data_IF_147253536923
#
_entry.id   IF_147253536923
#
_cell.length_a   1.000
_cell.length_b   1.000
_cell.length_c   1.000
_cell.angle_alpha   90.00
_cell.angle_beta   90.00
_cell.angle_gamma   90.00
#
_symmetry.space_group_name_H-M   'P 1'
#
loop_
_entity.id
_entity.type
_entity.pdbx_description
1 polymer ?
#
# COMPACT_ATOMS: atom_id res chain seq x y z
N UNK A 1 -6.79 -23.00 8.62
CA UNK A 1 -8.16 -21.97 9.16
C UNK A 1 -7.45 -20.72 9.55
N UNK A 2 -7.12 -19.39 8.84
CA UNK A 2 -7.16 -18.53 9.84
C UNK A 2 -6.81 -17.28 8.38
N UNK A 3 -7.48 -17.61 7.94
CA UNK A 3 -7.79 -16.24 7.02
C UNK A 3 -8.63 -15.24 7.30
N UNK A 4 -7.91 -13.93 8.02
CA UNK A 4 -9.09 -12.75 7.99
C UNK A 4 -8.19 -11.73 9.07
N UNK A 5 -7.06 -11.81 9.21
CA UNK A 5 -6.14 -11.10 10.32
C UNK A 5 -5.19 -9.88 9.56
N UNK A 6 -5.17 -10.04 7.79
CA UNK A 6 -4.71 -8.60 7.38
C UNK A 6 -5.84 -7.40 7.28
N UNK A 7 -6.92 -7.70 7.39
CA UNK A 7 -8.26 -6.85 7.44
C UNK A 7 -8.03 -5.67 8.03
N UNK A 8 -7.14 -5.55 9.23
CA UNK A 8 -6.89 -5.08 10.34
C UNK A 8 -5.80 -3.58 9.81
N UNK A 9 -5.29 -3.55 9.02
CA UNK A 9 -4.11 -2.75 8.43
C UNK A 9 -4.59 -1.85 7.32
N UNK A 10 -5.81 -2.13 6.22
CA UNK A 10 -6.18 -2.33 5.38
C UNK A 10 -7.10 -1.62 5.25
N UNK A 11 -7.22 -0.15 5.65
CA UNK A 11 -8.69 0.67 5.31
C UNK A 11 -8.76 1.38 3.77
N UNK A 12 -10.63 1.74 3.95
CA UNK A 12 -10.75 2.08 2.91
C UNK A 12 -11.17 3.63 3.35
N UNK A 13 -10.18 4.80 2.12
CA UNK A 13 -10.93 5.61 2.86
C UNK A 13 -11.35 6.76 0.98
N UNK A 14 -12.10 7.71 1.86
CA UNK A 14 -13.21 8.14 0.55
C UNK A 14 -12.39 9.59 0.54
N UNK A 15 -12.14 10.06 -0.60
CA UNK A 15 -13.18 11.25 -0.72
C UNK A 15 -13.17 11.30 -2.40
N UNK A 16 -13.88 11.80 -3.24
CA UNK A 16 -14.38 12.75 -4.33
C UNK A 16 -12.95 12.26 -5.58
N UNK A 17 -12.90 11.72 -6.28
CA UNK A 17 -14.13 10.91 -6.77
C UNK A 17 -14.68 9.54 -6.87
N UNK A 18 -13.30 9.02 -6.68
CA UNK A 18 -14.02 7.38 -6.31
C UNK A 18 -13.21 6.77 -4.62
N UNK A 19 -13.88 5.51 -4.03
CA UNK A 19 -13.26 5.29 -3.34
C UNK A 19 -11.55 4.15 -3.73
N UNK A 20 -10.68 4.43 -2.75
CA UNK A 20 -9.85 3.37 -2.66
C UNK A 20 -9.24 2.98 -1.42
N UNK A 21 -8.46 1.77 -1.63
CA UNK A 21 -7.85 1.15 -0.86
C UNK A 21 -6.67 1.66 -0.38
N UNK A 22 -6.17 1.93 0.99
CA UNK A 22 -4.85 2.26 1.15
C UNK A 22 -4.39 1.35 3.12
N UNK A 23 -2.89 1.49 2.78
CA UNK A 23 -2.79 0.99 4.19
C UNK A 23 -1.61 1.82 4.49
N UNK A 24 -1.33 2.40 6.23
CA UNK A 24 -0.36 2.97 6.15
C UNK A 24 0.97 2.13 6.71
N UNK A 25 1.83 3.20 6.34
CA UNK A 25 3.24 2.39 7.05
C UNK A 25 3.08 3.26 8.38
N UNK A 26 2.54 3.00 9.43
CA UNK A 26 2.71 3.16 10.76
C UNK A 26 3.82 2.08 11.78
N UNK A 27 3.89 1.16 11.87
CA UNK A 27 5.04 0.50 11.91
C UNK A 27 5.55 -0.54 11.10
N UNK A 28 6.93 -1.10 11.86
CA UNK A 28 7.77 -2.45 10.90
C UNK A 28 6.41 -3.39 10.13
N UNK A 29 5.63 -3.67 11.01
CA UNK A 29 4.74 -4.70 11.29
C UNK A 29 3.84 -4.44 10.00
N UNK A 30 3.42 -3.61 9.80
CA UNK A 30 2.28 -2.99 8.57
C UNK A 30 3.36 -3.17 7.41
N UNK A 31 4.21 -3.36 7.19
CA UNK A 31 4.84 -4.06 5.83
C UNK A 31 4.96 -5.04 5.59
N UNK A 32 5.02 -6.09 6.44
CA UNK A 32 4.53 -7.62 5.95
C UNK A 32 3.09 -7.38 5.62
N UNK A 33 2.13 -6.64 5.92
CA UNK A 33 0.42 -6.62 5.97
C UNK A 33 0.68 -6.14 4.13
N UNK A 34 1.22 -5.23 4.10
CA UNK A 34 1.82 -4.62 2.41
C UNK A 34 1.71 -5.75 1.66
N UNK A 35 2.88 -6.49 1.80
CA UNK A 35 3.53 -7.33 0.87
C UNK A 35 1.81 -8.41 0.18
N UNK A 36 1.47 -8.81 1.96
CA UNK A 36 0.61 -10.06 1.70
C UNK A 36 -0.56 -9.35 0.81
N UNK A 37 -1.12 -7.99 0.72
CA UNK A 37 -2.03 -7.38 0.37
C UNK A 37 -1.44 -7.11 -0.98
N UNK A 38 -0.63 -6.57 -1.88
CA UNK A 38 0.28 -6.52 -3.16
C UNK A 38 -0.26 -8.33 -3.93
N UNK A 39 0.35 -8.90 -2.43
CA UNK A 39 0.44 -10.41 -3.48
C UNK A 39 -1.30 -10.51 -4.01
N UNK A 40 -2.15 -10.71 -2.91
CA UNK A 40 -3.42 -11.12 -2.94
C UNK A 40 -3.99 -10.13 -4.65
N UNK A 41 -3.51 -9.09 -4.24
CA UNK A 41 -4.01 -8.27 -5.58
C UNK A 41 -3.73 -9.10 -6.77
N UNK A 42 -2.24 -9.01 -7.09
CA UNK A 42 -1.60 -9.68 -8.04
C UNK A 42 -2.30 -11.02 -8.60
N UNK A 43 -2.64 -12.23 -7.52
CA UNK A 43 -2.97 -13.61 -7.88
C UNK A 43 -5.06 -13.08 -7.76
N UNK A 44 -5.47 -11.78 -7.67
CA UNK A 44 -6.96 -11.66 -8.72
C UNK A 44 -6.60 -11.02 -9.54
N UNK A 45 -5.81 -10.47 -9.99
CA UNK A 45 -5.75 -10.09 -11.43
C UNK A 45 -6.11 -8.68 -11.79
N UNK A 46 -5.89 -7.96 -9.88
CA UNK A 46 -6.40 -6.20 -10.24
C UNK A 46 -5.00 -5.80 -10.22
N UNK A 47 -3.59 -6.23 -10.49
CA UNK A 47 -2.43 -5.29 -10.82
C UNK A 47 -1.91 -6.61 -11.93
N UNK A 48 -0.74 -5.88 -12.36
CA UNK A 48 -0.18 -6.91 -13.49
C UNK A 48 1.00 -7.33 -12.80
N UNK A 49 1.16 -8.91 -13.48
CA UNK A 49 1.91 -9.94 -13.11
C UNK A 49 3.55 -9.56 -12.54
N UNK A 50 3.76 -8.28 -13.35
CA UNK A 50 5.31 -7.70 -12.76
C UNK A 50 5.34 -6.93 -11.34
N UNK A 51 3.95 -6.47 -11.49
CA UNK A 51 3.93 -5.55 -9.61
C UNK A 51 4.41 -6.11 -8.44
N UNK A 52 5.33 -5.75 -7.85
CA UNK A 52 6.09 -6.78 -6.75
C UNK A 52 5.99 -5.68 -5.78
N UNK A 53 6.03 -5.63 -4.22
CA UNK A 53 5.93 -5.07 -3.28
C UNK A 53 7.27 -5.37 -2.73
N UNK A 54 8.33 -4.74 -2.05
CA UNK A 54 9.06 -6.01 -1.21
C UNK A 54 9.85 -5.23 0.25
N UNK A 55 10.29 -5.92 1.43
CA UNK A 55 10.53 -4.94 2.19
C UNK A 55 12.07 -5.22 2.27
N UNK A 56 13.14 -3.76 2.21
CA UNK A 56 14.35 -3.29 2.10
C UNK A 56 14.56 -2.53 3.73
N UNK A 57 15.96 -2.42 3.54
CA UNK A 57 16.73 -1.51 4.60
C UNK A 57 17.65 -0.96 4.13
N UNK A 58 16.96 0.34 4.77
CA UNK A 58 17.53 1.28 4.07
C UNK A 58 18.03 3.07 5.19
N UNK A 59 19.33 3.05 5.46
CA UNK A 59 19.68 4.17 6.63
C UNK A 59 19.50 2.91 8.04
N UNK A 60 19.03 1.86 8.01
CA UNK A 60 18.77 0.80 9.56
C UNK A 60 17.35 1.05 9.97
N UNK A 61 16.49 1.65 8.90
CA UNK A 61 15.18 1.71 8.57
C UNK A 61 14.67 0.85 7.91
N UNK A 62 13.43 0.00 8.17
CA UNK A 62 12.72 -0.53 6.70
C UNK A 62 12.16 0.28 5.84
N UNK A 63 11.89 -0.11 5.40
CA UNK A 63 11.00 0.66 3.89
C UNK A 63 10.55 -0.34 3.01
N UNK A 64 9.47 0.12 2.67
CA UNK A 64 8.72 -1.06 1.20
C UNK A 64 9.18 -0.58 0.49
N UNK A 65 9.08 -1.50 -1.08
CA UNK A 65 9.61 -0.86 -2.27
C UNK A 65 8.49 -1.19 -2.64
N UNK A 66 7.94 -0.96 -4.08
CA UNK A 66 7.01 -0.84 -4.73
C UNK A 66 7.32 -0.84 -6.53
N UNK A 67 7.64 -1.64 -6.93
CA UNK A 67 8.54 -2.08 -8.69
C UNK A 67 6.94 -2.23 -9.72
N UNK A 68 7.10 -2.08 -10.60
CA UNK A 68 5.82 -2.25 -11.61
C UNK A 68 6.72 -3.06 -12.55
N UNK A 69 8.19 -2.90 -12.99
CA UNK A 69 9.06 -3.02 -13.80
C UNK A 69 9.25 -1.81 -14.92
N UNK A 70 8.43 -0.52 -14.51
CA UNK A 70 8.74 0.56 -15.27
C UNK A 70 9.32 1.75 -14.40
N UNK A 71 8.72 1.66 -13.01
CA UNK A 71 9.05 2.35 -12.13
C UNK A 71 9.08 1.70 -10.77
N UNK A 72 10.23 2.49 -9.83
CA UNK A 72 10.28 1.96 -8.79
C UNK A 72 9.91 3.01 -7.66
N UNK A 73 9.24 2.62 -6.44
CA UNK A 73 9.11 3.39 -5.50
C UNK A 73 9.30 3.49 -3.86
N UNK A 74 9.61 4.02 -3.20
CA UNK A 74 9.62 3.68 -2.04
C UNK A 74 9.48 4.24 -0.63
N UNK A 75 8.55 3.47 0.33
CA UNK A 75 7.43 3.79 0.99
C UNK A 75 8.14 4.08 2.33
N UNK A 76 8.14 4.83 2.56
CA UNK A 76 8.18 5.62 3.86
C UNK A 76 8.05 5.52 5.33
N UNK A 77 8.49 5.29 5.77
CA UNK A 77 7.41 5.54 7.78
C UNK A 77 6.42 6.45 7.41
N UNK A 78 5.18 6.53 7.66
CA UNK A 78 4.39 7.19 7.48
C UNK A 78 3.43 7.67 6.24
N UNK A 79 3.47 6.82 4.97
CA UNK A 79 3.87 6.91 3.87
C UNK A 79 2.42 6.02 3.87
N UNK A 80 1.86 6.05 2.48
CA UNK A 80 0.85 5.12 2.29
C UNK A 80 0.80 4.45 1.31
N UNK A 81 0.47 2.81 1.27
CA UNK A 81 0.36 2.42 -0.12
C UNK A 81 -1.01 2.23 -0.48
N UNK A 82 -1.49 2.74 -1.85
CA UNK A 82 -2.92 2.79 -2.14
C UNK A 82 -2.56 2.29 -3.39
N UNK A 83 -4.21 1.40 -3.36
CA UNK A 83 -4.73 1.07 -4.81
C UNK A 83 -6.35 1.53 -4.78
N UNK A 84 -6.24 2.04 -6.05
CA UNK A 84 -7.05 2.67 -7.07
C UNK A 84 -7.45 2.11 -8.05
N UNK A 85 -8.38 3.23 -8.83
CA UNK A 85 -8.86 2.38 -10.25
C UNK A 85 -7.88 2.64 -11.42
N UNK A 86 -6.40 3.02 -11.06
CA UNK A 86 -5.03 3.33 -11.81
C UNK A 86 -4.04 2.31 -11.45
N UNK A 87 -4.07 1.91 -10.08
CA UNK A 87 -3.51 0.35 -9.55
C UNK A 87 -2.44 1.04 -8.72
N UNK A 88 -1.50 -0.07 -8.36
CA UNK A 88 -0.72 0.56 -6.91
C UNK A 88 -0.12 1.92 -7.21
N UNK A 89 0.26 2.14 -5.98
CA UNK A 89 1.23 3.61 -5.72
C UNK A 89 1.53 3.85 -4.14
N UNK A 90 2.61 4.44 -4.20
CA UNK A 90 3.20 5.04 -2.81
C UNK A 90 3.06 6.64 -3.03
N UNK A 91 2.33 7.03 -1.45
CA UNK A 91 1.93 8.52 -1.46
C UNK A 91 2.23 8.79 0.29
N UNK A 92 2.81 9.94 -0.11
CA UNK A 92 3.51 10.74 0.95
C UNK A 92 2.05 10.73 2.19
N UNK A 93 2.60 11.02 3.35
CA UNK A 93 1.51 11.22 4.40
C UNK A 93 1.15 12.98 3.94
N UNK A 94 1.35 14.03 3.61
CA UNK A 94 1.15 14.98 3.09
C UNK A 94 0.14 14.63 2.06
N UNK A 95 0.64 13.96 0.90
CA UNK A 95 0.15 13.66 -0.47
C UNK A 95 -1.15 13.18 -0.01
N UNK A 96 -1.18 12.20 0.51
CA UNK A 96 -2.53 11.16 0.95
C UNK A 96 -3.45 12.05 1.38
N UNK A 97 -3.15 13.14 2.87
CA UNK A 97 -4.24 13.84 3.05
C UNK A 97 -4.82 14.86 2.41
N UNK A 98 -4.04 15.46 1.93
CA UNK A 98 -4.03 16.35 0.73
C UNK A 98 -5.54 15.61 -0.08
N UNK A 99 -5.27 14.69 -0.36
CA UNK A 99 -6.35 14.26 -1.67
C UNK A 99 -7.03 12.88 -1.11
N UNK A 100 -7.32 12.47 0.06
CA UNK A 100 -7.77 11.25 1.36
C UNK A 100 -8.53 11.70 2.53
N UNK A 101 -9.36 11.81 2.57
CA UNK A 101 -10.17 11.14 3.94
C UNK A 101 -10.88 9.99 4.47
N UNK A 102 -10.98 9.98 5.42
CA UNK A 102 -11.60 8.79 6.22
C UNK A 102 -13.02 9.09 5.76
N UNK A 103 -13.40 7.72 5.15
CA UNK A 103 -15.09 7.45 5.22
C UNK A 103 -15.46 7.30 6.97
N UNK A 104 -16.31 8.06 7.36
CA UNK A 104 -17.10 7.75 8.54
C UNK A 104 -18.40 6.92 8.11
#
# INVERSE_FOLDING_TARGET
MRSDEWRSSVRMYLPWPEPVRAARYGDPGALGTMVAWVESLRQAGHVGSRVRFSVQRCGGVRVGVLEDGKRVDVLRPKGFLVFDGKGLRVLGEVEFWRNYHTAE
#
